data_IF_848935927406
#
_entry.id   IF_848935927406
#
_cell.length_a   1.000
_cell.length_b   1.000
_cell.length_c   1.000
_cell.angle_alpha   90.00
_cell.angle_beta   90.00
_cell.angle_gamma   90.00
#
_symmetry.space_group_name_H-M   'P 1'
#
loop_
_entity.id
_entity.type
_entity.pdbx_description
1 polymer ?
#
# COMPACT_ATOMS: atom_id res chain seq x y z
N UNK A 1 11.00 19.69 -3.75
CA UNK A 1 9.86 18.42 -3.66
C UNK A 1 9.06 18.06 -4.42
N UNK A 2 8.08 19.40 -5.19
CA UNK A 2 7.31 19.52 -6.23
C UNK A 2 7.98 18.28 -7.62
N UNK A 3 9.09 18.31 -7.81
CA UNK A 3 9.86 17.62 -8.89
C UNK A 3 9.31 16.02 -8.84
N UNK A 4 9.53 15.30 -7.83
CA UNK A 4 9.65 14.25 -7.79
C UNK A 4 8.28 13.54 -7.44
N UNK A 5 7.02 14.68 -7.85
CA UNK A 5 5.73 13.60 -7.48
C UNK A 5 5.59 13.51 -9.13
N UNK A 6 5.59 14.47 -9.98
CA UNK A 6 5.39 14.58 -11.73
C UNK A 6 6.30 13.13 -12.12
N UNK A 7 7.45 13.05 -11.50
CA UNK A 7 8.37 11.94 -12.09
C UNK A 7 8.08 10.61 -11.72
N UNK A 8 7.05 10.29 -10.26
CA UNK A 8 6.85 9.60 -9.79
C UNK A 8 5.01 8.66 -11.10
N UNK A 9 4.49 9.61 -11.01
CA UNK A 9 3.36 9.33 -11.42
C UNK A 9 3.34 9.57 -13.39
N UNK A 10 4.60 9.91 -14.00
CA UNK A 10 4.90 9.89 -15.32
C UNK A 10 5.39 8.50 -15.18
N UNK A 11 6.42 8.04 -14.07
CA UNK A 11 6.97 6.50 -14.07
C UNK A 11 5.56 5.57 -14.07
N UNK A 12 4.90 5.86 -12.96
CA UNK A 12 3.08 4.88 -13.04
C UNK A 12 2.90 5.02 -14.45
N UNK A 13 2.49 5.80 -14.97
CA UNK A 13 1.57 5.90 -16.56
C UNK A 13 2.34 4.64 -17.13
N UNK A 14 3.75 5.01 -17.59
CA UNK A 14 4.59 4.50 -18.43
C UNK A 14 5.07 3.02 -18.14
N UNK A 15 4.85 2.76 -16.79
CA UNK A 15 4.98 1.29 -16.49
C UNK A 15 3.60 0.54 -16.39
N UNK A 16 2.34 0.57 -16.76
CA UNK A 16 1.25 0.18 -16.55
C UNK A 16 1.03 -1.49 -16.45
N UNK A 17 2.03 -1.84 -18.09
CA UNK A 17 1.66 -2.91 -18.69
C UNK A 17 2.71 -3.81 -17.64
N UNK A 18 3.63 -3.34 -17.48
CA UNK A 18 4.57 -3.94 -16.13
C UNK A 18 4.05 -4.42 -15.10
N UNK A 19 3.63 -3.12 -14.58
CA UNK A 19 2.98 -3.37 -13.42
C UNK A 19 1.08 -3.93 -13.34
N UNK A 20 0.82 -5.11 -14.28
CA UNK A 20 0.15 -5.57 -14.61
C UNK A 20 -0.37 -6.80 -13.77
N UNK A 21 0.53 -7.67 -13.57
CA UNK A 21 0.48 -8.78 -12.55
C UNK A 21 0.64 -8.27 -11.21
N UNK A 22 1.12 -6.92 -10.53
CA UNK A 22 1.51 -6.93 -9.35
C UNK A 22 0.05 -5.89 -8.51
N UNK A 23 -0.57 -5.21 -9.82
CA UNK A 23 -2.06 -4.91 -9.73
C UNK A 23 -3.07 -5.77 -9.48
N UNK A 24 -3.31 -7.02 -10.11
CA UNK A 24 -4.04 -7.91 -9.99
C UNK A 24 -4.25 -8.83 -8.82
N UNK A 25 -3.02 -8.97 -8.78
CA UNK A 25 -2.75 -9.50 -7.22
C UNK A 25 -3.07 -8.58 -6.33
N UNK A 26 -3.05 -7.49 -6.18
CA UNK A 26 -3.37 -6.67 -5.01
C UNK A 26 -4.88 -6.47 -5.26
N UNK A 27 -5.42 -6.27 -6.52
CA UNK A 27 -6.83 -6.22 -6.80
C UNK A 27 -7.31 -7.82 -6.27
N UNK A 28 -6.85 -8.55 -6.35
CA UNK A 28 -7.62 -10.09 -5.80
C UNK A 28 -7.14 -9.90 -4.22
N UNK A 29 -6.33 -9.47 -3.61
CA UNK A 29 -6.02 -9.00 -1.82
C UNK A 29 -7.35 -8.16 -1.37
N UNK A 30 -7.62 -7.05 -1.97
CA UNK A 30 -8.58 -6.25 -1.86
C UNK A 30 -10.00 -6.73 -2.64
N UNK A 31 -10.21 -7.95 -3.16
CA UNK A 31 -11.33 -8.39 -2.53
C UNK A 31 -11.48 -8.83 -1.81
N UNK A 32 -10.92 -9.37 -0.87
CA UNK A 32 -10.69 -10.17 0.52
C UNK A 32 -10.65 -9.50 1.83
N UNK A 33 -11.11 -7.87 1.40
CA UNK A 33 -11.00 -7.15 2.82
C UNK A 33 -12.51 -7.38 3.12
N UNK A 34 -12.41 -7.10 4.62
CA UNK A 34 -13.91 -7.40 5.36
C UNK A 34 -14.48 -6.39 4.80
N UNK A 35 -16.02 -7.09 5.21
CA UNK A 35 -17.27 -6.71 4.82
C UNK A 35 -18.05 -5.57 5.79
N UNK A 36 -19.37 -4.67 5.61
CA UNK A 36 -19.90 -4.15 6.44
C UNK A 36 -19.36 -2.99 6.63
N UNK A 37 -18.56 -2.27 5.84
CA UNK A 37 -18.24 -1.07 5.75
C UNK A 37 -18.81 0.02 4.82
N UNK A 38 -19.37 1.18 4.71
CA UNK A 38 -19.47 2.44 4.27
C UNK A 38 -17.95 3.36 4.49
N UNK A 39 -17.64 3.20 4.90
CA UNK A 39 -16.63 4.34 5.08
C UNK A 39 -15.20 4.08 4.80
N UNK A 40 -14.31 4.09 4.47
CA UNK A 40 -13.27 4.09 4.08
C UNK A 40 -11.89 5.28 4.55
N UNK A 41 -11.28 4.88 5.14
CA UNK A 41 -10.23 6.14 5.12
C UNK A 41 -8.08 5.29 4.61
N UNK A 42 -7.96 6.06 3.29
CA UNK A 42 -7.34 5.20 2.90
C UNK A 42 -6.13 6.70 2.94
N UNK A 43 -4.85 5.42 3.19
CA UNK A 43 -3.59 6.54 3.87
C UNK A 43 -3.02 6.30 2.96
N UNK A 44 -2.20 6.98 2.11
CA UNK A 44 -1.17 6.79 1.22
C UNK A 44 -2.01 6.82 -0.35
N UNK A 45 -3.24 7.72 -0.72
CA UNK A 45 -3.78 7.41 -1.57
C UNK A 45 -2.82 7.49 -3.15
N UNK A 46 -2.04 8.51 -3.23
CA UNK A 46 -1.38 9.19 -4.13
C UNK A 46 -2.28 9.13 -5.39
N UNK A 47 -2.24 8.72 -6.47
CA UNK A 47 -3.03 8.91 -8.09
C UNK A 47 -3.83 7.11 -7.80
N UNK A 48 -4.24 6.90 -7.07
CA UNK A 48 -4.48 5.34 -6.95
C UNK A 48 -4.34 4.66 -7.94
N UNK A 49 -2.71 4.12 -7.97
CA UNK A 49 -2.36 3.28 -9.12
C UNK A 49 -2.57 1.53 -8.68
N UNK A 50 -2.38 1.67 -7.50
CA UNK A 50 -2.64 0.17 -6.99
C UNK A 50 -4.04 0.05 -6.66
N UNK A 51 -5.07 1.15 -6.60
CA UNK A 51 -6.50 0.57 -6.69
C UNK A 51 -7.54 0.04 -7.27
N UNK A 52 -8.65 -0.85 -7.52
CA UNK A 52 -8.78 -1.58 -8.25
C UNK A 52 -10.57 -0.57 -7.77
N UNK A 53 -11.16 -0.25 -8.97
CA UNK A 53 -12.47 0.09 -9.32
C UNK A 53 -13.52 -0.90 -8.30
N UNK A 54 -13.29 -2.12 -8.62
CA UNK A 54 -14.10 -2.81 -7.66
C UNK A 54 -14.37 -2.41 -6.02
N UNK A 55 -13.22 -2.19 -5.49
CA UNK A 55 -13.11 -1.93 -4.39
C UNK A 55 -13.58 -0.47 -3.80
N UNK A 56 -13.02 0.20 -4.71
CA UNK A 56 -13.79 1.41 -3.93
C UNK A 56 -14.76 1.46 -4.47
N UNK A 57 -16.01 0.93 -5.19
CA UNK A 57 -17.51 0.40 -5.39
C UNK A 57 -18.13 0.57 -4.11
N UNK A 58 -17.10 -0.56 -3.32
CA UNK A 58 -17.95 -0.94 -2.11
C UNK A 58 -18.06 0.26 -0.93
N UNK A 59 -17.77 1.59 -0.80
CA UNK A 59 -17.64 2.42 0.15
C UNK A 59 -18.49 4.00 -0.53
N UNK A 60 -19.40 4.15 0.25
CA UNK A 60 -20.41 5.38 -0.21
C UNK A 60 -19.58 6.45 0.10
N UNK A 61 -18.54 6.46 1.10
CA UNK A 61 -17.66 7.77 1.46
C UNK A 61 -16.09 7.38 1.89
N UNK A 62 -15.51 7.96 1.43
CA UNK A 62 -13.58 7.98 1.17
C UNK A 62 -12.92 9.14 1.34
N UNK A 63 -12.13 9.37 2.49
CA UNK A 63 -11.43 10.13 2.96
C UNK A 63 -10.10 9.64 2.88
N UNK A 64 -9.83 10.12 1.41
CA UNK A 64 -7.86 9.70 0.97
C UNK A 64 -7.46 10.69 1.40
N UNK A 65 -6.11 10.25 2.69
CA UNK A 65 -5.11 10.99 2.63
C UNK A 65 -3.80 10.79 1.68
N UNK A 66 -3.03 11.82 1.33
CA UNK A 66 -1.77 11.95 1.12
C UNK A 66 -1.09 13.47 0.90
N UNK A 67 -0.09 13.68 1.37
CA UNK A 67 0.55 14.88 0.85
C UNK A 67 0.90 15.54 -0.08
N UNK A 68 0.81 14.78 -1.58
CA UNK A 68 1.10 15.61 -2.73
C UNK A 68 0.08 15.92 -3.43
N UNK A 69 0.43 16.78 -4.11
CA UNK A 69 -0.75 18.19 -4.61
C UNK A 69 -1.66 17.32 -6.12
N UNK A 70 -0.42 16.58 -6.63
CA UNK A 70 -0.86 16.21 -7.75
C UNK A 70 -1.72 14.41 -7.16
N UNK A 71 -1.56 14.22 -6.29
CA UNK A 71 -2.48 12.80 -5.90
C UNK A 71 -4.32 13.00 -6.04
N UNK A 72 -4.48 13.89 -5.78
CA UNK A 72 -6.25 13.83 -5.56
C UNK A 72 -6.50 14.81 -7.12
N UNK A 73 -6.23 15.43 -7.82
CA UNK A 73 -6.89 15.36 -9.03
C UNK A 73 -6.18 14.08 -10.39
N UNK A 74 -5.64 13.56 -9.69
CA UNK A 74 -4.91 12.51 -11.04
C UNK A 74 -6.11 11.29 -10.16
N UNK A 75 -6.36 10.94 -9.21
CA UNK A 75 -6.73 10.03 -8.48
C UNK A 75 -8.24 10.14 -9.06
N UNK A 76 -9.00 11.34 -9.00
CA UNK A 76 -10.52 11.70 -9.63
C UNK A 76 -10.72 11.25 -10.78
N UNK A 77 -9.22 11.42 -11.31
CA UNK A 77 -9.35 11.38 -13.35
C UNK A 77 -9.02 9.70 -13.67
N UNK A 78 -8.31 9.02 -12.85
CA UNK A 78 -8.11 7.60 -13.08
C UNK A 78 -9.50 6.97 -12.10
N UNK A 79 -10.68 7.75 -11.58
CA UNK A 79 -11.99 6.88 -11.13
C UNK A 79 -12.57 7.68 -11.18
N UNK A 80 -12.60 8.30 -11.84
CA UNK A 80 -14.25 9.40 -12.46
C UNK A 80 -15.47 8.14 -12.70
N UNK A 81 -15.27 7.47 -13.18
CA UNK A 81 -16.35 6.49 -13.56
C UNK A 81 -16.75 5.57 -12.70
N UNK A 82 -16.22 5.05 -11.77
CA UNK A 82 -16.43 4.89 -10.09
C UNK A 82 -17.14 5.46 -9.20
N UNK A 83 -16.32 6.76 -9.34
CA UNK A 83 -17.02 7.64 -8.61
C UNK A 83 -18.03 8.25 -8.92
N UNK A 84 -18.42 8.30 -10.05
CA UNK A 84 -19.61 8.90 -10.28
C UNK A 84 -20.58 8.37 -10.21
N UNK A 85 -20.51 6.98 -10.80
CA UNK A 85 -21.33 5.76 -10.94
C UNK A 85 -21.99 5.60 -9.66
N UNK A 86 -20.77 5.31 -8.82
CA UNK A 86 -21.34 4.65 -7.05
C UNK A 86 -22.20 5.95 -6.34
N UNK A 87 -21.83 7.12 -6.47
CA UNK A 87 -22.32 8.64 -5.85
C UNK A 87 -21.13 8.27 -5.09
N UNK A 88 -19.86 8.40 -4.85
CA UNK A 88 -18.63 7.84 -3.64
C UNK A 88 -18.39 9.73 -3.21
N UNK A 89 -18.42 9.75 -1.95
CA UNK A 89 -18.28 10.76 -1.42
C UNK A 89 -16.60 11.23 -1.10
N UNK A 90 -16.16 11.33 -2.31
CA UNK A 90 -14.24 11.59 -1.94
C UNK A 90 -14.06 12.75 -1.63
N UNK A 91 -13.72 12.87 -0.45
CA UNK A 91 -12.59 14.01 0.61
C UNK A 91 -11.32 13.31 0.18
N UNK A 92 -10.49 14.87 -0.16
CA UNK A 92 -9.39 14.63 -0.08
C UNK A 92 -8.19 15.89 1.10
N UNK A 93 -7.41 15.17 1.95
CA UNK A 93 -6.50 15.52 2.86
C UNK A 93 -5.25 15.87 2.94
N UNK A 94 -4.95 16.87 2.32
CA UNK A 94 -3.42 16.84 1.53
C UNK A 94 -2.21 17.32 3.10
N UNK A 95 -2.44 15.60 3.84
CA UNK A 95 -1.71 16.21 4.81
C UNK A 95 -0.88 15.22 4.98
N UNK A 96 0.15 15.08 5.94
CA UNK A 96 1.32 13.82 6.20
C UNK A 96 -0.27 12.97 7.14
N UNK A 97 0.19 11.77 6.51
CA UNK A 97 -0.80 10.69 6.95
C UNK A 97 -0.52 10.35 8.61
N UNK A 98 0.80 9.75 9.06
CA UNK A 98 0.58 9.63 10.30
C UNK A 98 0.73 10.57 11.62
N UNK A 99 1.32 11.63 11.33
CA UNK A 99 1.20 12.68 12.20
C UNK A 99 -0.66 13.11 12.89
N UNK A 100 -1.54 12.93 11.22
CA UNK A 100 -3.03 13.33 11.82
C UNK A 100 -3.79 12.11 11.97
N UNK A 101 -3.02 11.00 12.11
CA UNK A 101 -3.53 9.18 12.18
C UNK A 101 -4.94 9.51 13.22
N UNK A 102 -4.80 9.57 14.62
CA UNK A 102 -5.61 9.20 15.58
C UNK A 102 -6.99 10.80 15.05
N UNK A 103 -6.50 11.46 14.79
CA UNK A 103 -7.33 12.58 14.49
C UNK A 103 -8.56 11.85 13.20
N UNK A 104 -7.71 11.66 12.20
CA UNK A 104 -8.79 10.85 11.40
C UNK A 104 -9.53 9.74 11.51
N UNK A 105 -9.16 8.92 12.46
CA UNK A 105 -9.21 7.92 13.55
C UNK A 105 -10.58 8.66 14.22
N UNK A 106 -10.71 9.39 14.96
CA UNK A 106 -11.74 9.75 15.76
C UNK A 106 -12.89 10.37 15.03
N UNK A 107 -12.67 10.66 13.93
CA UNK A 107 -13.62 11.76 12.64
C UNK A 107 -14.60 10.27 11.69
N UNK A 108 -13.67 9.53 12.07
CA UNK A 108 -14.04 7.91 11.30
C UNK A 108 -14.47 6.75 12.19
N UNK A 109 -14.60 6.81 13.07
CA UNK A 109 -14.86 6.04 14.38
C UNK A 109 -15.04 4.31 13.47
N UNK A 110 -15.67 4.32 12.24
CA UNK A 110 -16.37 3.15 12.01
C UNK A 110 -15.64 2.74 10.51
N UNK A 111 -14.96 3.36 9.91
CA UNK A 111 -14.60 3.26 8.75
C UNK A 111 -13.36 2.00 8.93
N UNK A 112 -13.17 1.52 7.32
CA UNK A 112 -12.30 0.58 6.87
C UNK A 112 -10.91 0.96 6.68
N UNK A 113 -9.92 0.93 7.66
CA UNK A 113 -8.53 1.75 7.57
C UNK A 113 -7.75 0.60 6.60
N UNK A 114 -7.32 1.32 5.38
CA UNK A 114 -6.23 1.13 4.79
C UNK A 114 -5.46 1.97 4.03
N UNK A 115 -3.75 1.59 4.28
CA UNK A 115 -2.69 1.60 4.01
C UNK A 115 -2.22 1.35 2.82
N UNK A 116 -2.08 2.35 1.87
CA UNK A 116 -1.35 1.91 0.54
C UNK A 116 -0.08 2.48 0.20
N UNK A 117 0.87 1.85 0.53
CA UNK A 117 2.29 1.90 0.83
C UNK A 117 2.83 3.09 1.35
N UNK A 118 2.03 3.63 2.08
CA UNK A 118 2.60 4.69 2.93
C UNK A 118 3.61 4.61 4.13
N UNK A 119 3.47 2.77 4.79
CA UNK A 119 4.23 2.60 5.58
C UNK A 119 5.59 2.24 5.04
N UNK A 120 5.30 1.45 4.05
CA UNK A 120 6.79 1.35 3.40
C UNK A 120 7.94 2.32 2.92
N UNK A 121 7.15 3.44 3.02
CA UNK A 121 8.41 4.73 2.47
C UNK A 121 7.93 5.84 3.54
N UNK A 122 8.10 5.07 4.56
CA UNK A 122 7.76 6.17 5.59
C UNK A 122 9.18 6.58 6.20
N UNK A 123 10.23 5.18 6.29
CA UNK A 123 11.10 5.54 6.34
C UNK A 123 11.94 6.23 5.29
N UNK A 124 12.00 6.48 4.26
CA UNK A 124 12.68 7.34 2.90
C UNK A 124 12.61 8.47 3.35
N UNK A 125 11.43 9.06 4.38
CA UNK A 125 11.07 10.58 4.38
C UNK A 125 11.11 10.94 5.87
N UNK A 126 11.66 10.34 6.54
CA UNK A 126 11.74 10.55 8.14
C UNK A 126 13.44 10.72 8.26
N UNK A 127 14.02 11.62 8.52
CA UNK A 127 15.57 11.95 8.94
C UNK A 127 16.43 11.01 9.93
N UNK A 128 15.08 10.76 10.80
CA UNK A 128 15.21 9.91 12.17
C UNK A 128 15.05 8.27 11.44
N UNK A 129 15.58 7.72 11.53
CA UNK A 129 15.73 6.22 10.99
C UNK A 129 14.90 5.21 12.51
N UNK A 130 15.44 5.90 13.55
CA UNK A 130 15.28 5.27 14.79
C UNK A 130 13.61 5.09 15.09
N UNK A 131 13.06 7.06 15.23
CA UNK A 131 11.94 7.28 15.45
C UNK A 131 11.09 6.83 14.35
N UNK A 132 11.55 6.48 13.25
CA UNK A 132 10.90 6.11 11.79
C UNK A 132 10.38 4.77 12.13
N UNK A 133 11.49 4.04 12.78
CA UNK A 133 10.97 2.60 13.09
C UNK A 133 10.23 2.68 14.79
N UNK A 134 10.14 2.94 15.25
CA UNK A 134 9.47 3.32 16.58
C UNK A 134 8.09 3.77 16.39
N UNK A 135 7.62 4.06 15.29
CA UNK A 135 6.49 5.30 15.02
C UNK A 135 5.81 3.71 13.81
N UNK A 136 6.40 3.21 13.31
CA UNK A 136 5.84 1.81 12.69
C UNK A 136 5.86 1.20 13.86
N UNK A 137 6.42 0.43 14.51
CA UNK A 137 6.23 -0.36 15.60
C UNK A 137 4.93 0.02 16.20
N UNK A 138 4.79 1.06 16.37
CA UNK A 138 3.82 1.57 17.67
C UNK A 138 2.03 1.79 17.08
N UNK A 139 2.20 1.60 15.81
CA UNK A 139 0.85 1.36 14.33
C UNK A 139 -0.41 0.33 14.98
N UNK A 140 0.21 -1.10 15.54
CA UNK A 140 -0.29 -1.49 16.35
C UNK A 140 -1.30 -1.23 17.20
N UNK A 141 -0.71 -0.26 18.13
CA UNK A 141 -1.50 0.03 19.35
C UNK A 141 -2.04 1.15 18.95
N UNK A 142 -2.12 1.88 17.56
CA UNK A 142 -2.67 2.75 17.85
C UNK A 142 -3.91 2.82 16.90
N UNK A 143 -4.10 1.32 16.31
CA UNK A 143 -5.21 1.09 15.72
C UNK A 143 -6.00 0.11 16.40
N UNK A 144 -5.36 -0.03 17.71
CA UNK A 144 -6.02 -1.16 18.50
C UNK A 144 -7.37 -0.97 18.74
N UNK A 145 -8.18 -1.99 18.56
CA UNK A 145 -10.02 -2.18 18.07
C UNK A 145 -10.66 -1.38 17.00
N UNK A 146 -9.56 -1.43 15.63
CA UNK A 146 -9.95 -0.72 14.77
C UNK A 146 -9.81 -2.45 13.59
N UNK A 147 -10.68 -2.20 12.30
CA UNK A 147 -10.53 -3.27 11.23
C UNK A 147 -9.84 -2.40 10.67
N UNK A 148 -8.36 -3.11 10.16
CA UNK A 148 -7.87 -2.58 9.07
C UNK A 148 -6.78 -2.94 8.37
N UNK A 149 -6.39 -2.80 7.12
CA UNK A 149 -5.35 -3.30 6.07
C UNK A 149 -4.52 -2.25 6.06
N UNK A 150 -3.00 -3.19 5.26
CA UNK A 150 -1.88 -2.22 4.79
C UNK A 150 -1.47 -3.23 3.55
N UNK A 151 -0.91 -2.90 2.95
CA UNK A 151 0.05 -3.24 1.34
C UNK A 151 1.03 -2.51 1.58
N UNK A 152 2.47 -2.64 2.18
CA UNK A 152 3.47 -2.01 2.05
C UNK A 152 4.81 -2.61 1.58
N UNK A 153 5.73 -1.71 0.92
CA UNK A 153 7.34 -2.29 0.96
C UNK A 153 7.76 -3.01 2.10
N UNK A 154 8.17 -4.20 2.20
CA UNK A 154 8.84 -5.09 3.31
C UNK A 154 10.26 -4.79 2.41
N UNK A 155 10.58 -5.19 1.11
CA UNK A 155 12.05 -5.42 1.25
C UNK A 155 11.85 -4.85 -0.68
N UNK A 156 13.17 -4.25 -1.18
CA UNK A 156 13.60 -3.95 -1.99
C UNK A 156 15.03 -3.48 -2.87
N UNK A 157 15.10 -3.87 -3.96
CA UNK A 157 16.24 -4.64 -4.47
C UNK A 157 16.85 -4.77 -5.78
N UNK A 158 17.71 -4.97 -5.89
CA UNK A 158 18.27 -5.62 -7.55
C UNK A 158 17.99 -7.03 -7.72
N UNK A 159 17.55 -6.82 -8.97
CA UNK A 159 16.90 -8.79 -9.29
C UNK A 159 17.16 -8.66 -10.78
N UNK A 160 16.52 -9.83 -11.35
CA UNK A 160 16.53 -9.93 -12.96
C UNK A 160 15.96 -9.54 -13.58
N UNK A 161 16.14 -8.87 -14.57
CA UNK A 161 14.93 -8.54 -15.35
C UNK A 161 14.06 -9.25 -15.94
N UNK A 162 12.57 -9.15 -15.75
CA UNK A 162 11.62 -10.28 -16.36
C UNK A 162 10.69 -9.73 -17.22
N UNK A 163 10.36 -9.68 -18.37
CA UNK A 163 8.66 -9.40 -19.10
C UNK A 163 7.70 -9.38 -17.96
N UNK A 164 7.17 -8.92 -18.69
CA UNK A 164 5.53 -8.67 -17.75
C UNK A 164 5.12 -9.80 -17.59
N UNK A 165 5.13 -10.72 -18.47
CA UNK A 165 4.12 -12.21 -18.31
C UNK A 165 5.51 -13.43 -17.68
N UNK A 166 6.41 -13.07 -16.74
CA UNK A 166 7.35 -14.14 -16.11
C UNK A 166 7.48 -13.49 -15.08
N UNK A 167 6.66 -12.50 -14.32
CA UNK A 167 7.04 -12.18 -12.86
C UNK A 167 6.19 -13.51 -12.03
N UNK A 168 6.66 -13.90 -10.95
CA UNK A 168 6.95 -14.52 -9.64
C UNK A 168 5.66 -14.08 -9.28
N UNK A 169 4.66 -15.58 -8.74
CA UNK A 169 3.10 -15.24 -8.09
C UNK A 169 3.30 -14.70 -6.81
N UNK A 170 2.34 -14.28 -6.12
CA UNK A 170 2.13 -13.64 -5.18
C UNK A 170 2.40 -14.71 -4.14
N UNK A 171 3.37 -14.84 -2.60
CA UNK A 171 3.43 -16.18 -1.74
C UNK A 171 2.54 -15.63 -0.71
N UNK A 172 1.73 -16.75 -0.23
CA UNK A 172 0.67 -16.38 0.89
C UNK A 172 1.54 -17.32 2.15
N UNK A 173 1.53 -16.85 3.05
CA UNK A 173 2.34 -17.27 4.21
C UNK A 173 0.94 -17.12 5.66
N UNK A 174 1.22 -18.82 5.84
CA UNK A 174 0.31 -18.37 7.31
C UNK A 174 0.07 -17.42 7.92
N UNK A 175 -0.68 -17.27 9.19
CA UNK A 175 -0.03 -16.97 10.64
C UNK A 175 1.15 -17.54 11.36
N UNK A 176 2.18 -16.49 12.11
CA UNK A 176 3.57 -16.81 12.87
C UNK A 176 3.94 -17.70 11.56
N UNK A 177 4.47 -17.26 10.19
CA UNK A 177 5.11 -18.28 9.36
C UNK A 177 6.31 -16.98 9.61
N UNK A 178 7.86 -17.80 9.39
CA UNK A 178 9.04 -16.69 10.12
C UNK A 178 8.81 -15.75 8.63
N UNK A 179 9.83 -14.60 8.73
CA UNK A 179 9.86 -13.68 7.82
C UNK A 179 10.47 -14.59 6.53
N UNK A 180 9.98 -14.31 5.12
CA UNK A 180 10.54 -15.38 4.01
C UNK A 180 12.25 -14.86 3.12
N UNK A 181 12.77 -13.88 3.80
CA UNK A 181 13.87 -13.21 2.84
C UNK A 181 14.29 -13.85 1.85
N UNK A 182 15.01 -15.06 1.99
CA UNK A 182 15.96 -15.71 1.07
C UNK A 182 15.19 -16.57 0.04
N UNK A 183 13.72 -16.88 0.67
CA UNK A 183 13.24 -17.20 -0.29
C UNK A 183 12.53 -16.38 -1.23
N UNK A 184 11.87 -14.99 -1.11
CA UNK A 184 11.37 -13.83 -1.63
C UNK A 184 12.70 -13.83 -2.75
N UNK A 185 13.71 -13.36 -1.94
CA UNK A 185 14.93 -12.84 -2.96
C UNK A 185 15.18 -14.03 -4.02
N UNK A 186 15.44 -15.50 -3.72
CA UNK A 186 15.39 -16.21 -4.86
C UNK A 186 14.31 -16.41 -6.06
N UNK A 187 13.13 -16.04 -5.62
CA UNK A 187 12.24 -15.94 -6.44
C UNK A 187 12.23 -14.98 -7.88
N UNK A 188 12.93 -13.73 -7.52
CA UNK A 188 13.63 -12.71 -8.34
C UNK A 188 14.63 -12.77 -9.06
N UNK A 189 15.39 -13.65 -8.51
CA UNK A 189 16.71 -13.54 -8.87
C UNK A 189 17.57 -12.56 -7.86
N UNK A 190 17.13 -12.26 -7.18
CA UNK A 190 17.68 -10.78 -6.16
C UNK A 190 19.35 -11.19 -6.02
N UNK A 191 19.90 -10.02 -6.42
CA UNK A 191 21.68 -10.13 -5.72
C UNK A 191 22.21 -8.68 -5.28
N UNK A 192 23.39 -8.27 -4.90
CA UNK A 192 24.07 -7.44 -3.95
C UNK A 192 22.95 -7.08 -3.10
N UNK A 193 22.70 -5.88 -2.58
CA UNK A 193 22.11 -5.70 -1.10
C UNK A 193 20.94 -4.99 -1.30
N UNK A 194 19.88 -5.58 -1.05
CA UNK A 194 18.38 -5.29 -0.38
C UNK A 194 18.26 -4.36 0.73
N UNK A 195 17.23 -3.54 0.23
CA UNK A 195 16.58 -2.59 1.50
C UNK A 195 15.49 -3.11 2.12
N UNK A 196 15.61 -3.35 3.35
CA UNK A 196 14.94 -3.55 4.45
C UNK A 196 14.10 -2.17 4.71
N UNK A 197 12.80 -1.98 4.58
CA UNK A 197 12.11 -0.98 4.90
C UNK A 197 11.14 -0.88 6.33
N UNK A 198 12.11 -1.62 7.06
CA UNK A 198 11.91 -2.01 8.68
C UNK A 198 10.07 -2.18 9.02
N UNK A 199 9.25 -2.17 8.09
CA UNK A 199 8.15 -2.83 8.03
C UNK A 199 7.52 -4.06 8.69
N UNK A 200 8.73 -5.00 9.25
CA UNK A 200 8.28 -6.32 9.53
C UNK A 200 7.36 -6.40 10.65
N UNK A 201 7.03 -5.50 11.71
CA UNK A 201 6.49 -5.46 12.93
C UNK A 201 5.30 -4.66 12.69
N UNK A 202 4.58 -4.90 11.20
CA UNK A 202 3.37 -3.07 10.77
C UNK A 202 2.18 -4.27 11.38
N UNK A 203 2.28 -5.45 10.62
CA UNK A 203 1.20 -6.22 10.92
C UNK A 203 1.14 -6.92 11.83
N UNK A 204 0.33 -7.73 12.72
CA UNK A 204 0.16 -8.59 14.26
C UNK A 204 1.02 -9.78 13.47
N UNK A 205 1.72 -10.75 14.43
CA UNK A 205 2.19 -12.34 14.02
C UNK A 205 1.11 -13.08 13.62
N UNK A 206 -0.49 -12.80 14.12
CA UNK A 206 -1.74 -13.19 14.07
C UNK A 206 -1.67 -13.03 12.67
N UNK A 207 -1.36 -12.02 12.21
CA UNK A 207 -1.75 -11.83 10.74
C UNK A 207 -1.37 -12.78 9.47
N UNK A 208 -2.68 -13.26 8.42
CA UNK A 208 -2.00 -13.99 7.49
C UNK A 208 -1.16 -13.28 6.61
N UNK A 209 -0.67 -13.15 6.02
CA UNK A 209 0.02 -12.38 4.91
C UNK A 209 0.48 -12.84 3.49
N UNK A 210 -0.09 -11.73 2.86
CA UNK A 210 0.36 -12.16 1.22
C UNK A 210 1.47 -11.42 0.52
N UNK A 211 1.95 -11.76 0.34
CA UNK A 211 3.85 -11.28 -0.39
C UNK A 211 3.69 -10.75 -2.25
N UNK A 212 3.42 -9.80 -2.46
CA UNK A 212 3.25 -9.50 -3.82
C UNK A 212 4.91 -8.70 -4.34
N UNK A 213 5.07 -9.90 -5.12
CA UNK A 213 6.52 -9.45 -6.49
C UNK A 213 6.20 -7.63 -7.08
N UNK A 214 6.73 -6.79 -6.89
CA UNK A 214 6.54 -5.64 -7.73
C UNK A 214 7.91 -5.32 -8.76
N UNK A 215 8.22 -5.26 -9.82
CA UNK A 215 8.86 -4.91 -10.65
C UNK A 215 8.55 -3.49 -10.93
N UNK A 216 9.19 -2.69 -10.14
CA UNK A 216 8.42 -1.15 -10.39
C UNK A 216 9.74 -0.66 -11.26
N UNK A 217 10.87 -0.80 -11.48
CA UNK A 217 11.86 -0.47 -13.06
C UNK A 217 12.43 -1.95 -13.38
N UNK A 218 12.51 -1.85 -14.54
CA UNK A 218 13.42 -3.12 -15.32
C UNK A 218 14.84 -3.31 -14.47
N UNK A 219 14.99 -4.38 -13.74
CA UNK A 219 15.55 -5.40 -12.42
C UNK A 219 15.75 -4.69 -11.46
N UNK A 220 14.84 -4.21 -10.90
CA UNK A 220 14.47 -3.13 -9.99
C UNK A 220 13.30 -4.09 -9.36
N UNK A 221 13.04 -4.45 -8.21
CA UNK A 221 12.12 -5.27 -7.57
C UNK A 221 11.64 -4.62 -5.84
N UNK A 222 10.72 -4.52 -5.78
CA UNK A 222 9.99 -4.75 -4.58
C UNK A 222 9.23 -5.93 -3.85
N UNK A 223 9.23 -6.18 -2.80
CA UNK A 223 8.30 -7.11 -2.18
C UNK A 223 7.26 -6.55 -1.37
N UNK A 224 6.41 -6.01 -1.53
CA UNK A 224 4.94 -5.80 -0.81
C UNK A 224 4.74 -6.75 -0.27
N UNK A 225 4.23 -6.53 1.51
CA UNK A 225 3.17 -7.22 2.17
C UNK A 225 2.13 -6.48 2.78
N UNK A 226 1.28 -7.71 2.22
CA UNK A 226 -0.02 -7.34 2.45
C UNK A 226 -0.83 -8.21 3.20
N UNK A 227 -2.16 -6.83 4.36
CA UNK A 227 -2.74 -8.34 5.23
C UNK A 227 -3.59 -7.25 5.78
N UNK A 228 -4.59 -7.98 6.05
CA UNK A 228 -5.94 -7.80 7.11
C UNK A 228 -5.84 -8.19 8.13
N UNK A 229 -6.03 -6.59 9.06
CA UNK A 229 -6.55 -7.01 10.42
C UNK A 229 -8.23 -6.47 11.36
N UNK A 230 -8.39 -7.97 11.58
CA UNK A 230 -9.63 -7.73 11.98
C UNK A 230 -10.20 -7.58 13.32
N UNK A 231 -10.72 -6.80 14.35
CA UNK A 231 -11.17 -6.99 15.66
C UNK A 231 -11.51 -8.38 15.80
#
# INVERSE_FOLDING_TARGET
MAILDLRWHARALLAQARWRRTRSAIAQWLAQAPEGFDDLLLFGASAGWMMDDAFLARFRRIDAIDFEWASSPLFRLRHAGVIARHRIDLTFHRIEALSHLEQLLARRPQALVLFDNVLGQYTLTCRDIEQAERTLNDLQRRLRGRTWGSIHDALSGPGEQRSTGAQPDPVWLPTGAPWPEDHLLAQVGGRGTWRDHLTRQVLPASTAATWIPWQITPGYWHWLQAGWVTR
#
